data_IF_859484384509
#
_entry.id   IF_859484384509
#
_cell.length_a   1.000
_cell.length_b   1.000
_cell.length_c   1.000
_cell.angle_alpha   90.00
_cell.angle_beta   90.00
_cell.angle_gamma   90.00
#
_symmetry.space_group_name_H-M   'P 1'
#
loop_
_entity.id
_entity.type
_entity.pdbx_description
1 polymer ?
#
# COMPACT_ATOMS: atom_id res chain seq x y z
N UNK A 1 15.95 21.58 -1.86
CA UNK A 1 15.16 20.12 -1.69
C UNK A 1 15.66 19.20 -0.71
N UNK A 2 15.63 19.50 0.66
CA UNK A 2 16.40 18.00 1.46
C UNK A 2 16.25 17.10 1.31
N UNK A 3 16.82 16.26 0.72
CA UNK A 3 16.31 14.96 0.30
C UNK A 3 16.60 14.10 1.60
N UNK A 4 15.54 13.39 2.60
CA UNK A 4 15.28 13.08 3.87
C UNK A 4 15.44 11.57 3.52
N UNK A 5 16.81 11.09 3.64
CA UNK A 5 16.82 9.77 3.45
C UNK A 5 17.54 8.75 4.95
N UNK A 6 17.11 7.59 5.00
CA UNK A 6 17.13 6.57 5.44
C UNK A 6 18.36 6.43 6.31
N UNK A 7 19.03 6.07 7.06
CA UNK A 7 20.50 5.77 7.44
C UNK A 7 20.23 4.37 7.12
N UNK A 8 21.44 3.53 6.55
CA UNK A 8 21.61 2.19 6.45
C UNK A 8 21.00 1.40 7.18
N UNK A 9 21.00 1.70 8.63
CA UNK A 9 20.39 0.80 9.87
C UNK A 9 18.54 0.27 9.15
N UNK A 10 17.76 1.29 8.88
CA UNK A 10 16.67 1.84 8.67
C UNK A 10 16.57 1.02 7.51
N UNK A 11 16.92 1.10 6.10
CA UNK A 11 16.67 0.90 4.94
C UNK A 11 17.20 -1.01 5.39
N UNK A 12 17.60 -1.50 6.22
CA UNK A 12 17.88 -3.00 6.23
C UNK A 12 16.90 -3.78 6.94
N UNK A 13 16.52 -2.82 8.06
CA UNK A 13 15.36 -2.94 8.81
C UNK A 13 13.94 -3.22 7.92
N UNK A 14 13.94 -2.36 6.93
CA UNK A 14 13.03 -1.65 5.62
C UNK A 14 13.04 -3.54 4.87
N UNK A 15 14.22 -4.07 4.35
CA UNK A 15 14.00 -4.59 3.09
C UNK A 15 14.09 -5.94 4.04
N UNK A 16 14.34 -6.36 4.97
CA UNK A 16 14.37 -7.56 6.19
C UNK A 16 12.67 -7.12 6.11
N UNK A 17 11.60 -6.70 6.23
CA UNK A 17 10.16 -6.67 6.64
C UNK A 17 9.71 -7.04 5.46
N UNK A 18 10.22 -6.18 4.26
CA UNK A 18 9.80 -6.45 2.80
C UNK A 18 10.25 -7.65 2.53
N UNK A 19 11.22 -8.60 2.85
CA UNK A 19 11.46 -10.04 2.08
C UNK A 19 10.62 -10.81 3.11
N UNK A 20 10.38 -10.60 4.77
CA UNK A 20 9.20 -11.48 5.61
C UNK A 20 7.82 -11.79 5.43
N UNK A 21 7.32 -10.33 5.26
CA UNK A 21 5.95 -10.45 4.61
C UNK A 21 5.40 -10.08 3.27
N UNK A 22 6.18 -9.12 2.48
CA UNK A 22 5.73 -8.93 1.39
C UNK A 22 5.86 -7.20 1.36
N UNK A 23 5.93 -6.60 0.14
CA UNK A 23 5.90 -5.44 -0.17
C UNK A 23 4.20 -5.00 -0.31
N UNK A 24 3.77 -5.64 -0.57
CA UNK A 24 2.25 -5.34 -0.38
C UNK A 24 1.49 -5.43 1.12
N UNK A 25 2.08 -6.16 1.89
CA UNK A 25 1.53 -6.12 3.45
C UNK A 25 2.34 -4.96 4.37
N UNK A 26 3.81 -4.84 3.98
CA UNK A 26 4.24 -3.64 4.34
C UNK A 26 3.14 -2.30 4.20
N UNK A 27 2.89 -2.00 2.77
CA UNK A 27 2.41 -1.00 1.87
C UNK A 27 0.91 -0.86 2.70
N UNK A 28 0.32 -1.99 2.61
CA UNK A 28 -0.89 -2.01 3.55
C UNK A 28 -0.82 -1.48 4.98
N UNK A 29 0.11 -1.79 5.49
CA UNK A 29 0.15 -1.30 7.17
C UNK A 29 0.82 0.07 7.34
N UNK A 30 1.27 0.52 6.22
CA UNK A 30 2.01 2.25 6.28
C UNK A 30 0.63 2.83 5.92
N UNK A 31 -0.34 1.91 4.98
CA UNK A 31 -2.01 3.14 4.61
C UNK A 31 -2.21 3.37 6.23
N UNK A 32 -2.18 2.23 6.74
CA UNK A 32 -3.29 2.35 8.10
C UNK A 32 -2.35 3.28 9.42
N UNK A 33 -1.14 3.24 9.07
CA UNK A 33 -0.36 4.06 9.85
C UNK A 33 -1.02 5.22 9.63
N UNK A 34 -0.76 5.78 8.49
CA UNK A 34 -1.38 7.11 7.30
C UNK A 34 -2.44 7.66 8.54
N UNK A 35 -3.51 6.72 8.09
CA UNK A 35 -5.28 6.92 8.42
C UNK A 35 -4.85 7.11 9.82
N UNK A 36 -4.10 6.32 10.98
CA UNK A 36 -4.29 6.27 12.81
C UNK A 36 -3.70 7.55 12.66
N UNK A 37 -2.76 8.45 12.05
CA UNK A 37 -2.06 9.48 11.84
C UNK A 37 -2.86 10.65 11.75
N UNK A 38 -3.96 10.96 10.69
CA UNK A 38 -4.93 11.26 10.44
C UNK A 38 -5.70 11.74 11.21
N UNK A 39 -6.23 10.77 11.85
CA UNK A 39 -7.22 10.61 12.96
C UNK A 39 -6.42 11.02 14.32
N UNK A 40 -5.66 10.89 14.59
CA UNK A 40 -4.37 11.35 15.78
C UNK A 40 -4.53 13.32 15.47
N UNK A 41 -3.87 13.18 14.41
CA UNK A 41 -3.54 15.05 13.92
C UNK A 41 -5.07 15.51 14.57
N UNK A 42 -6.17 15.18 13.48
CA UNK A 42 -7.62 15.76 13.67
C UNK A 42 -8.17 15.54 15.19
N UNK A 43 -8.19 14.80 15.63
CA UNK A 43 -8.82 14.50 17.02
C UNK A 43 -8.11 15.10 18.06
N UNK A 44 -7.11 14.73 18.00
CA UNK A 44 -6.06 15.51 19.63
C UNK A 44 -5.30 17.05 19.28
N UNK A 45 -5.09 17.28 17.63
CA UNK A 45 -4.27 18.58 17.50
C UNK A 45 -5.38 19.29 16.84
N UNK A 46 -6.12 18.80 16.77
CA UNK A 46 -7.58 19.96 15.88
C UNK A 46 -7.12 20.23 14.33
N UNK A 47 -6.04 19.65 14.26
CA UNK A 47 -5.34 20.20 12.50
C UNK A 47 -5.81 19.31 11.58
N UNK A 48 -6.71 19.68 11.04
CA UNK A 48 -7.95 19.33 9.78
C UNK A 48 -6.84 19.35 8.87
N UNK A 49 -5.95 20.61 8.26
CA UNK A 49 -5.42 20.35 6.79
C UNK A 49 -4.23 19.09 6.83
N UNK A 50 -3.42 18.96 8.23
CA UNK A 50 -2.65 18.39 8.27
C UNK A 50 -3.16 16.82 8.43
N UNK A 51 -4.58 16.76 9.16
CA UNK A 51 -5.14 15.44 9.09
C UNK A 51 -5.25 14.66 7.56
N UNK A 52 -6.01 15.78 6.42
CA UNK A 52 -6.39 15.41 5.32
C UNK A 52 -5.00 15.08 4.79
N UNK A 53 -3.79 15.76 5.06
CA UNK A 53 -2.33 15.40 4.06
C UNK A 53 -2.28 14.13 4.45
N UNK A 54 -2.49 13.56 5.60
CA UNK A 54 -2.55 12.21 6.03
C UNK A 54 -2.99 10.70 5.35
N UNK A 55 -4.09 11.60 5.10
CA UNK A 55 -5.57 10.66 4.58
C UNK A 55 -5.19 10.50 2.72
N UNK A 56 -4.73 11.50 2.31
CA UNK A 56 -4.65 11.80 0.70
C UNK A 56 -3.18 11.06 1.24
N UNK A 57 -2.28 10.47 1.96
CA UNK A 57 -1.12 9.75 1.84
C UNK A 57 -1.75 8.62 1.88
N UNK A 58 -2.48 7.87 2.43
CA UNK A 58 -2.65 6.53 2.82
C UNK A 58 -3.60 6.22 1.72
N UNK A 59 -4.90 6.91 1.01
CA UNK A 59 -5.37 6.62 -0.35
C UNK A 59 -3.90 6.17 -1.32
N UNK A 60 -2.73 7.18 -1.60
CA UNK A 60 -2.25 7.25 -2.17
C UNK A 60 -1.41 5.26 -2.04
N UNK A 61 -0.92 5.16 -0.86
CA UNK A 61 -0.34 4.10 -0.83
C UNK A 61 -0.99 2.64 -0.82
N UNK A 62 -2.69 3.11 -0.22
CA UNK A 62 -3.17 1.57 -0.08
C UNK A 62 -3.36 1.73 -1.86
N UNK A 63 -3.55 2.67 -2.84
CA UNK A 63 -3.29 2.56 -4.65
C UNK A 63 -2.38 1.43 -4.77
N UNK A 64 -0.99 2.08 -4.07
CA UNK A 64 0.24 1.41 -4.62
C UNK A 64 -0.10 -0.02 -4.02
N UNK A 65 -0.11 -0.29 -3.05
CA UNK A 65 -0.52 -1.67 -2.56
C UNK A 65 -1.42 -2.73 -3.19
N UNK A 66 -2.70 -2.26 -3.51
CA UNK A 66 -3.46 -2.53 -4.52
C UNK A 66 -3.55 -2.63 -6.45
N UNK A 67 -2.54 -2.22 -6.75
CA UNK A 67 -1.72 -2.10 -8.31
C UNK A 67 -1.74 -3.37 -8.90
N UNK A 68 -0.96 -4.00 -7.82
CA UNK A 68 -0.31 -4.91 -8.36
C UNK A 68 -1.24 -6.28 -8.54
N UNK A 69 -2.53 -6.35 -7.69
CA UNK A 69 -3.45 -7.31 -7.56
C UNK A 69 -4.68 -7.05 -8.57
N UNK A 70 -4.63 -5.82 -9.29
CA UNK A 70 -5.73 -5.65 -10.15
C UNK A 70 -5.01 -5.78 -11.65
N UNK A 71 -3.32 -6.40 -11.61
CA UNK A 71 -3.26 -7.01 -12.84
C UNK A 71 -3.33 -8.36 -12.91
N UNK A 72 -3.33 -8.71 -11.98
CA UNK A 72 -3.20 -10.52 -12.27
C UNK A 72 -4.86 -10.65 -12.62
N UNK A 73 -5.49 -10.87 -11.54
CA UNK A 73 -7.15 -10.63 -11.80
C UNK A 73 -7.71 -10.84 -13.01
N UNK A 74 -7.12 -9.31 -14.54
CA UNK A 74 -7.47 -8.85 -15.55
C UNK A 74 -6.78 -9.93 -16.51
N UNK A 75 -5.93 -10.65 -16.38
CA UNK A 75 -5.21 -11.48 -17.40
C UNK A 75 -5.59 -13.10 -16.63
N UNK A 76 -6.74 -13.41 -16.28
CA UNK A 76 -7.21 -14.91 -16.12
C UNK A 76 -8.28 -14.93 -16.59
N UNK A 77 -9.56 -14.03 -16.41
CA UNK A 77 -10.63 -14.10 -17.26
C UNK A 77 -10.87 -14.29 -18.18
N UNK A 78 -9.94 -14.41 -19.05
CA UNK A 78 -9.65 -14.19 -20.76
C UNK A 78 -9.79 -15.49 -21.76
N UNK A 79 -9.66 -16.84 -21.09
CA UNK A 79 -9.56 -18.03 -21.54
C UNK A 79 -10.60 -19.26 -22.07
N UNK A 80 -11.79 -18.77 -23.13
CA UNK A 80 -12.39 -19.77 -23.22
C UNK A 80 -11.76 -21.29 -22.64
N UNK A 81 -12.94 -22.16 -22.24
CA UNK A 81 -12.63 -23.36 -21.49
C UNK A 81 -12.91 -23.86 -23.13
N UNK A 82 -11.70 -25.43 -23.04
CA UNK A 82 -11.73 -26.12 -24.45
C UNK A 82 -13.22 -26.75 -24.42
N UNK A 83 -14.21 -27.06 -25.38
CA UNK A 83 -14.88 -27.16 -25.99
C UNK A 83 -15.01 -28.52 -26.20
N UNK A 84 -15.37 -29.78 -25.04
CA UNK A 84 -15.28 -30.95 -24.83
C UNK A 84 -16.33 -30.78 -26.41
N UNK A 85 -15.58 -31.42 -27.09
CA UNK A 85 -16.75 -31.80 -28.30
C UNK A 85 -17.29 -33.67 -27.86
N UNK A 86 -18.56 -33.39 -27.25
CA UNK A 86 -18.66 -34.84 -27.33
C UNK A 86 -19.11 -35.20 -28.38
N UNK A 87 -18.68 -36.52 -28.96
CA UNK A 87 -18.76 -37.89 -29.85
C UNK A 87 -18.05 -39.24 -29.45
#
# INVERSE_FOLDING_TARGET
MSTNRLADVEVVALEAMIDSVGLSMVLAEIAAICEGKAEHVTANWQEQGLGRLWDECADRVDTAANCRAARRLRSFEGRPAPRTAGL
#
